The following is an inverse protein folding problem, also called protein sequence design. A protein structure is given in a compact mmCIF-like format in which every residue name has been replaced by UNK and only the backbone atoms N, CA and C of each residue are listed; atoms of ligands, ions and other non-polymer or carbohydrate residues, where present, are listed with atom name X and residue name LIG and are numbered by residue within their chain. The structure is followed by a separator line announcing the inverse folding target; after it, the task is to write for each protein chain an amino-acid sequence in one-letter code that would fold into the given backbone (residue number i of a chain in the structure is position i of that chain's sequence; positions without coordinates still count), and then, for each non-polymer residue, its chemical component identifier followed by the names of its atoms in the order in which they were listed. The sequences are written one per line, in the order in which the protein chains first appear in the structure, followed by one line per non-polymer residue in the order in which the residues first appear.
data_IF_371762276474
#
_entry.id   IF_371762276474
#
_cell.length_a   1.000
_cell.length_b   1.000
_cell.length_c   1.000
_cell.angle_alpha   90.00
_cell.angle_beta   90.00
_cell.angle_gamma   90.00
#
_symmetry.space_group_name_H-M   'P 1'
#
loop_
_entity.id
_entity.type
_entity.pdbx_description
1 polymer ?
#
# COMPACT_ATOMS: atom_id res chain seq x y z
N UNK A 1 -31.07 -2.93 -1.25
CA UNK A 1 -31.22 -3.90 -2.45
C UNK A 1 -29.81 -4.65 -2.20
N UNK A 2 -29.51 -6.35 -1.81
CA UNK A 2 -28.94 -6.97 -1.63
C UNK A 2 -28.28 -7.14 -3.35
N UNK A 3 -26.78 -7.30 -3.61
CA UNK A 3 -26.64 -7.71 -5.50
C UNK A 3 -26.27 -9.21 -4.91
N UNK A 4 -27.06 -9.94 -5.16
CA UNK A 4 -26.80 -12.00 -5.15
C UNK A 4 -25.65 -12.56 -6.29
N UNK A 5 -24.59 -12.05 -5.96
CA UNK A 5 -23.41 -12.32 -6.74
C UNK A 5 -23.38 -14.03 -6.84
N UNK A 6 -23.79 -14.57 -8.14
CA UNK A 6 -23.44 -15.66 -8.01
C UNK A 6 -22.53 -16.18 -8.10
N UNK A 7 -22.16 -17.31 -7.23
CA UNK A 7 -20.76 -18.18 -7.23
C UNK A 7 -19.99 -18.40 -8.94
N UNK A 8 -21.13 -18.82 -9.43
CA UNK A 8 -20.06 -18.51 -11.12
C UNK A 8 -19.30 -17.51 -11.61
N UNK A 9 -19.97 -16.57 -10.76
CA UNK A 9 -19.63 -15.12 -11.33
C UNK A 9 -18.80 -14.78 -10.18
N UNK A 10 -18.20 -14.76 -9.51
CA UNK A 10 -17.34 -14.74 -8.52
C UNK A 10 -16.02 -15.31 -8.90
N UNK A 11 -16.28 -16.97 -9.61
CA UNK A 11 -15.25 -17.93 -9.81
C UNK A 11 -14.38 -17.40 -11.00
N UNK A 12 -15.46 -16.83 -12.14
CA UNK A 12 -14.70 -16.19 -13.20
C UNK A 12 -14.28 -14.93 -13.02
N UNK A 13 -14.88 -13.97 -11.84
CA UNK A 13 -13.81 -13.04 -11.78
C UNK A 13 -12.07 -13.43 -11.32
N UNK A 14 -12.02 -14.27 -10.02
CA UNK A 14 -11.26 -14.92 -9.69
C UNK A 14 -9.87 -15.27 -10.36
N UNK A 15 -10.80 -16.10 -11.80
CA UNK A 15 -9.63 -16.24 -12.59
C UNK A 15 -9.37 -15.70 -13.59
N UNK A 16 -9.88 -14.76 -14.08
CA UNK A 16 -9.49 -13.57 -15.04
C UNK A 16 -8.38 -12.65 -13.66
N UNK A 17 -8.99 -12.68 -12.55
CA UNK A 17 -8.11 -11.80 -11.84
C UNK A 17 -6.50 -11.97 -11.70
N UNK A 18 -6.52 -13.78 -11.37
CA UNK A 18 -5.20 -14.53 -11.60
C UNK A 18 -4.54 -14.67 -12.58
N UNK A 19 -5.35 -15.11 -13.97
CA UNK A 19 -4.69 -14.27 -15.16
C UNK A 19 -3.62 -13.26 -15.57
N UNK A 20 -4.45 -12.58 -14.59
CA UNK A 20 -3.72 -10.82 -15.11
C UNK A 20 -2.54 -10.49 -13.97
N UNK A 21 -2.68 -11.10 -12.74
CA UNK A 21 -1.89 -11.23 -11.59
C UNK A 21 -0.40 -12.02 -11.62
N UNK A 22 -0.64 -13.47 -11.97
CA UNK A 22 -0.09 -14.22 -12.12
C UNK A 22 -0.46 -15.21 -11.16
N UNK A 23 -1.03 -14.54 -9.98
CA UNK A 23 -1.09 -15.68 -8.49
C UNK A 23 -2.12 -16.52 -8.99
N UNK A 24 -2.47 -17.04 -7.42
CA UNK A 24 -3.11 -18.02 -7.70
C UNK A 24 -4.88 -17.15 -7.14
N UNK A 25 -6.43 -18.13 -7.59
CA UNK A 25 -7.49 -17.35 -7.57
C UNK A 25 -7.72 -16.70 -6.20
N UNK A 26 -7.25 -18.09 -5.38
CA UNK A 26 -7.53 -17.41 -4.14
C UNK A 26 -6.98 -16.47 -2.92
N UNK A 27 -5.67 -16.26 -3.77
CA UNK A 27 -4.85 -15.11 -2.98
C UNK A 27 -5.07 -13.65 -4.37
N UNK A 28 -4.99 -13.85 -5.45
CA UNK A 28 -5.94 -12.62 -6.29
C UNK A 28 -7.09 -12.12 -5.20
N UNK A 29 -8.10 -12.92 -5.22
CA UNK A 29 -9.50 -12.61 -4.55
C UNK A 29 -8.87 -12.16 -3.30
N UNK A 30 -8.27 -12.67 -2.62
CA UNK A 30 -8.09 -11.80 -1.13
C UNK A 30 -7.20 -11.15 -0.68
N UNK A 31 -6.30 -9.97 -1.79
CA UNK A 31 -6.23 -9.35 -2.00
C UNK A 31 -6.78 -8.35 -2.47
N UNK A 32 -7.63 -8.56 -3.69
CA UNK A 32 -7.86 -7.69 -4.63
C UNK A 32 -9.42 -6.86 -3.32
N UNK A 33 -10.19 -7.36 -2.38
CA UNK A 33 -11.02 -7.21 -1.60
C UNK A 33 -10.43 -6.55 -0.26
N UNK A 34 -8.99 -7.21 0.41
CA UNK A 34 -8.49 -6.06 1.12
C UNK A 34 -8.02 -5.35 0.75
N UNK A 35 -7.32 -4.75 -0.48
CA UNK A 35 -7.24 -3.36 -1.11
C UNK A 35 -8.51 -2.77 -1.45
N UNK A 36 -9.34 -3.26 -1.47
CA UNK A 36 -10.76 -2.45 -1.84
C UNK A 36 -11.01 -2.21 -0.11
N UNK A 37 -11.11 -2.86 0.45
CA UNK A 37 -11.41 -2.59 2.50
C UNK A 37 -10.29 -1.31 2.45
N UNK A 38 -8.86 -1.09 2.33
CA UNK A 38 -8.36 -0.19 2.60
C UNK A 38 -8.46 0.69 2.03
N UNK A 39 -8.83 0.87 0.53
CA UNK A 39 -9.04 1.86 0.10
C UNK A 39 -10.48 2.78 0.49
N UNK A 40 -11.53 2.25 0.55
CA UNK A 40 -12.82 2.41 1.44
C UNK A 40 -12.44 3.09 2.90
N UNK A 41 -12.06 2.25 3.82
CA UNK A 41 -11.80 2.50 5.32
C UNK A 41 -10.57 3.88 5.07
N UNK A 42 -9.65 3.96 4.38
CA UNK A 42 -8.84 5.30 4.05
C UNK A 42 -9.91 6.78 4.04
N UNK A 43 -9.49 7.29 5.37
CA UNK A 43 -10.44 8.53 5.25
C UNK A 43 -10.20 9.79 3.97
N UNK A 44 -11.44 10.29 3.45
CA UNK A 44 -11.29 10.77 2.33
C UNK A 44 -10.15 11.47 2.06
N UNK A 45 -9.26 12.36 1.18
CA UNK A 45 -8.66 13.72 1.16
C UNK A 45 -9.40 14.86 1.58
N UNK A 46 -8.24 15.43 2.14
CA UNK A 46 -8.96 16.44 2.68
C UNK A 46 -10.37 16.55 3.98
N UNK A 47 -10.88 15.37 4.25
CA UNK A 47 -11.46 15.46 5.74
C UNK A 47 -10.73 15.47 6.98
N UNK A 48 -11.20 15.70 8.10
CA UNK A 48 -10.52 16.21 8.95
C UNK A 48 -9.48 14.41 9.33
N UNK A 49 -10.24 13.63 9.54
CA UNK A 49 -9.75 12.45 10.34
C UNK A 49 -8.43 12.49 8.95
N UNK A 50 -8.38 12.76 7.80
CA UNK A 50 -7.23 12.76 7.09
C UNK A 50 -6.29 13.45 7.18
N UNK A 51 -6.30 15.03 7.65
CA UNK A 51 -5.74 16.31 7.84
C UNK A 51 -5.13 15.70 9.42
N UNK A 52 -6.35 15.21 10.36
CA UNK A 52 -5.23 15.00 11.68
C UNK A 52 -4.54 13.21 11.58
N UNK A 53 -4.35 12.67 10.54
CA UNK A 53 -3.63 11.54 10.63
C UNK A 53 -2.51 12.08 9.73
N UNK A 54 -2.32 12.55 9.17
CA UNK A 54 -1.37 13.76 8.25
C UNK A 54 -0.85 14.17 9.28
N UNK A 55 -1.12 15.11 10.17
CA UNK A 55 -0.33 16.17 10.98
C UNK A 55 -0.13 15.04 12.23
N UNK A 56 -0.13 14.05 12.71
CA UNK A 56 0.10 13.33 13.68
C UNK A 56 1.00 12.24 12.58
N UNK A 57 1.36 11.82 11.84
CA UNK A 57 2.41 11.32 10.61
C UNK A 57 3.77 12.54 11.32
N UNK A 58 3.39 13.45 10.68
CA UNK A 58 4.62 14.87 10.67
C UNK A 58 4.96 15.07 11.79
N UNK A 59 4.03 15.28 13.31
CA UNK A 59 4.10 15.75 14.28
C UNK A 59 5.29 14.20 15.09
N UNK A 60 5.44 13.34 14.77
CA UNK A 60 5.93 12.12 15.04
C UNK A 60 7.26 12.15 14.03
N UNK A 61 7.38 12.34 13.04
CA UNK A 61 8.46 12.92 11.94
C UNK A 61 8.99 13.62 12.61
N UNK A 62 8.87 14.84 13.25
CA UNK A 62 9.48 15.93 13.81
C UNK A 62 10.16 15.91 14.89
N UNK A 63 9.80 15.31 15.63
CA UNK A 63 9.97 14.44 16.90
C UNK A 63 11.21 13.63 16.75
N UNK A 64 11.47 13.01 15.70
CA UNK A 64 12.46 11.96 15.31
C UNK A 64 14.12 13.47 15.74
N UNK A 65 14.84 13.01 16.41
CA UNK A 65 16.09 13.16 16.75
C UNK A 65 16.86 13.36 15.38
N UNK A 66 16.95 15.04 14.52
CA UNK A 66 17.60 15.12 13.51
C UNK A 66 19.08 14.40 12.94
N UNK A 67 19.23 13.76 13.66
CA UNK A 67 20.74 13.34 14.24
C UNK A 67 20.34 11.71 14.64
N UNK A 68 19.50 11.18 14.30
CA UNK A 68 18.87 9.91 14.42
C UNK A 68 19.76 8.74 13.52
N UNK A 69 20.26 9.20 11.95
CA UNK A 69 21.11 8.96 11.25
C UNK A 69 22.28 9.49 11.21
N UNK A 70 23.59 9.78 11.70
CA UNK A 70 24.70 10.51 11.39
C UNK A 70 25.36 10.23 9.85
N UNK A 71 24.44 9.63 8.90
CA UNK A 71 24.94 9.85 7.78
C UNK A 71 24.55 10.89 6.62
N UNK A 72 25.24 11.43 5.95
CA UNK A 72 24.88 12.10 4.97
C UNK A 72 23.62 11.74 4.24
N UNK A 73 22.38 12.80 3.80
CA UNK A 73 21.51 11.92 2.77
C UNK A 73 22.00 11.33 1.79
N UNK A 74 23.18 11.77 0.99
CA UNK A 74 23.22 10.87 -0.27
C UNK A 74 23.55 9.23 0.21
N UNK A 75 24.43 8.67 0.97
CA UNK A 75 24.65 7.84 1.58
C UNK A 75 23.83 6.76 2.02
N UNK A 76 22.74 6.94 2.81
CA UNK A 76 21.29 6.52 2.55
C UNK A 76 20.61 6.14 1.58
N UNK A 77 20.78 7.30 0.23
CA UNK A 77 19.94 6.98 -0.96
C UNK A 77 20.79 5.60 -1.42
N UNK A 78 22.46 6.13 -1.94
CA UNK A 78 22.74 5.05 -2.37
C UNK A 78 22.91 3.59 -1.50
N UNK A 79 22.76 3.47 -0.24
CA UNK A 79 22.80 2.24 0.57
C UNK A 79 21.41 1.57 0.49
N UNK A 80 20.09 2.36 0.49
CA UNK A 80 19.20 1.74 1.20
C UNK A 80 17.90 1.85 -0.15
N UNK A 81 18.49 2.77 -0.76
CA UNK A 81 17.22 2.87 -2.05
C UNK A 81 17.27 2.12 -3.35
N UNK A 82 19.15 2.09 -3.57
CA UNK A 82 19.08 1.49 -4.97
C UNK A 82 20.25 0.66 -4.69
N UNK A 83 20.23 -0.98 -5.04
CA UNK A 83 21.16 -1.46 -5.23
C UNK A 83 22.64 -0.78 -6.00
N UNK A 84 23.90 -1.70 -5.92
CA UNK A 84 24.78 -1.91 -6.45
C UNK A 84 24.81 -0.78 -7.70
N UNK A 85 23.81 -1.08 -8.79
CA UNK A 85 23.94 -0.75 -10.04
C UNK A 85 22.92 -0.09 -10.46
N UNK A 86 22.78 0.61 -8.93
CA UNK A 86 21.42 1.84 -9.36
C UNK A 86 20.13 1.72 -9.37
N UNK A 87 19.63 0.26 -9.33
CA UNK A 87 18.02 0.40 -9.55
C UNK A 87 17.89 0.38 -8.11
N UNK A 88 15.93 1.00 -8.04
CA UNK A 88 15.28 0.47 -6.81
C UNK A 88 15.21 -0.87 -5.76
N UNK A 89 15.95 -0.78 -4.95
CA UNK A 89 15.58 -1.89 -3.73
C UNK A 89 14.35 -2.45 -3.80
N UNK A 90 13.68 -2.71 -3.88
CA UNK A 90 12.14 -3.19 -3.71
C UNK A 90 11.91 -4.62 -2.89
#
# INVERSE_FOLDING_TARGET
MGVEISRGEIERLARELSEITGESPDEAVRRALAEKIDRLARPALGSQAYEERKTAFFARLDARPRTADPRPWKQIEDEELYDERGQPIG
#
